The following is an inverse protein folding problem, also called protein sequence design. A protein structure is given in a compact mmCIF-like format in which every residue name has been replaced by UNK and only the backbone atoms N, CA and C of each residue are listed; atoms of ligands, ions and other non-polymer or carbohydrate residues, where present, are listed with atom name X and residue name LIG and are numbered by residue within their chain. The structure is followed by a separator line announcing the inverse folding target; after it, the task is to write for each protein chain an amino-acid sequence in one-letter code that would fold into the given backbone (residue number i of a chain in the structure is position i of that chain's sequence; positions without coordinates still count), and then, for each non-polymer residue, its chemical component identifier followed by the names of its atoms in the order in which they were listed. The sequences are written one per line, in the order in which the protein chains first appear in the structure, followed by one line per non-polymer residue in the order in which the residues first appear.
data_IF_017835512798
#
_entry.id   IF_017835512798
#
_cell.length_a   1.000
_cell.length_b   1.000
_cell.length_c   1.000
_cell.angle_alpha   90.00
_cell.angle_beta   90.00
_cell.angle_gamma   90.00
#
_symmetry.space_group_name_H-M   'P 1'
#
loop_
_entity.id
_entity.type
_entity.pdbx_description
1 polymer ?
#
# COMPACT_ATOMS: atom_id res chain seq x y z
N UNK A 1 15.60 19.70 8.47
CA UNK A 1 14.73 18.59 7.67
C UNK A 1 15.62 18.82 5.86
N UNK A 2 15.93 18.04 5.30
CA UNK A 2 16.37 17.80 4.30
C UNK A 2 15.51 18.54 3.28
N UNK A 3 16.26 19.45 2.77
CA UNK A 3 15.07 20.24 1.57
C UNK A 3 14.46 18.94 0.30
N UNK A 4 13.37 18.70 0.19
CA UNK A 4 12.86 18.27 -0.54
C UNK A 4 12.75 19.12 -1.85
N UNK A 5 13.45 18.83 -3.03
CA UNK A 5 13.73 19.26 -4.30
C UNK A 5 12.23 19.36 -5.01
N UNK A 6 11.58 20.01 -4.47
CA UNK A 6 10.22 20.57 -4.80
C UNK A 6 9.69 19.99 -6.52
N UNK A 7 10.68 20.64 -6.94
CA UNK A 7 10.28 20.31 -8.83
C UNK A 7 10.56 18.82 -8.75
N UNK A 8 11.37 18.02 -8.18
CA UNK A 8 11.37 16.52 -8.45
C UNK A 8 9.80 15.90 -7.62
N UNK A 9 9.52 16.44 -6.67
CA UNK A 9 8.13 15.73 -6.61
C UNK A 9 7.00 15.92 -6.84
N UNK A 10 7.02 17.43 -7.52
CA UNK A 10 5.75 18.08 -8.48
C UNK A 10 5.79 16.84 -9.55
N UNK A 11 6.99 16.70 -10.47
CA UNK A 11 6.97 15.64 -11.72
C UNK A 11 6.76 14.51 -11.81
N UNK A 12 6.97 13.76 -9.99
CA UNK A 12 6.78 12.81 -9.71
C UNK A 12 5.15 12.97 -9.45
N UNK A 13 4.51 13.37 -8.83
CA UNK A 13 3.01 13.45 -8.86
C UNK A 13 2.36 13.75 -9.97
N UNK A 14 2.78 14.54 -10.62
CA UNK A 14 2.39 14.38 -12.47
C UNK A 14 2.35 13.15 -12.78
N UNK A 15 3.52 12.24 -13.24
CA UNK A 15 4.00 11.29 -13.66
C UNK A 15 3.07 10.34 -12.95
N UNK A 16 2.42 9.93 -11.56
CA UNK A 16 1.80 8.93 -11.43
C UNK A 16 0.15 8.78 -11.92
N UNK A 17 -0.13 10.58 -11.56
CA UNK A 17 -1.08 10.90 -11.73
C UNK A 17 -1.63 10.48 -13.75
N UNK A 18 -0.64 10.47 -14.42
CA UNK A 18 -0.63 10.34 -16.03
C UNK A 18 -0.51 8.76 -16.15
N UNK A 19 -0.27 8.31 -15.25
CA UNK A 19 -0.08 6.58 -15.16
C UNK A 19 -1.31 5.76 -15.01
N UNK A 20 -1.98 6.74 -13.74
CA UNK A 20 -3.09 5.84 -13.11
C UNK A 20 -4.33 6.53 -14.33
N UNK A 21 -4.09 7.87 -14.25
CA UNK A 21 -5.35 7.96 -15.98
C UNK A 21 -6.66 8.36 -14.67
N UNK A 22 -8.00 7.59 -15.61
CA UNK A 22 -9.07 8.08 -15.12
C UNK A 22 -9.29 6.52 -13.97
N UNK A 23 -7.90 5.77 -13.73
CA UNK A 23 -9.06 4.89 -12.87
C UNK A 23 -9.16 5.29 -11.44
N UNK A 24 -10.34 4.66 -11.09
CA UNK A 24 -11.15 5.18 -9.88
C UNK A 24 -10.82 3.67 -8.63
N UNK A 25 -10.74 4.51 -7.64
CA UNK A 25 -11.06 3.28 -6.39
C UNK A 25 -11.67 1.99 -6.49
N UNK A 26 -11.86 0.98 -6.22
CA UNK A 26 -12.58 -0.20 -6.43
C UNK A 26 -13.92 0.20 -5.89
N UNK A 27 -14.72 -0.25 -6.46
CA UNK A 27 -16.36 -0.08 -6.09
C UNK A 27 -16.33 1.25 -5.35
N UNK A 28 -15.53 2.37 -6.44
CA UNK A 28 -16.48 3.89 -5.95
C UNK A 28 -15.95 5.20 -7.16
N UNK A 29 -16.40 5.76 -7.35
CA UNK A 29 -16.28 7.02 -8.13
C UNK A 29 -14.97 7.95 -7.43
N UNK A 30 -14.25 7.52 -6.84
CA UNK A 30 -13.35 8.12 -5.71
C UNK A 30 -12.23 8.18 -6.74
N UNK A 31 -10.97 9.28 -7.41
CA UNK A 31 -10.01 8.34 -8.39
C UNK A 31 -8.93 7.95 -7.89
N UNK A 32 -8.49 6.95 -8.57
CA UNK A 32 -7.55 6.05 -8.21
C UNK A 32 -6.00 7.05 -7.45
N UNK A 33 -5.45 7.98 -8.09
CA UNK A 33 -4.89 8.63 -7.69
C UNK A 33 -4.49 8.71 -5.71
N UNK A 34 -5.53 9.33 -5.09
CA UNK A 34 -6.13 9.62 -3.82
C UNK A 34 -4.93 8.87 -3.20
N UNK A 35 -4.82 7.28 -3.29
CA UNK A 35 -4.29 6.48 -2.74
C UNK A 35 -3.19 6.46 -2.94
N UNK A 36 -2.10 6.63 -3.72
CA UNK A 36 -1.03 7.01 -3.78
C UNK A 36 -0.29 8.50 -3.24
N UNK A 37 -1.15 9.21 -3.15
CA UNK A 37 -1.18 10.43 -2.55
C UNK A 37 -1.42 10.27 -1.30
N UNK A 38 -2.48 9.42 -0.62
CA UNK A 38 -2.18 9.45 0.84
C UNK A 38 -1.17 8.55 1.45
N UNK A 39 -0.73 7.15 0.42
CA UNK A 39 0.27 6.65 0.98
C UNK A 39 1.41 7.86 1.18
N UNK A 40 1.82 8.50 0.07
CA UNK A 40 3.06 9.53 0.21
C UNK A 40 2.83 10.51 1.23
N UNK A 41 2.00 10.55 1.49
CA UNK A 41 1.54 11.67 2.92
C UNK A 41 1.92 11.00 3.95
N UNK A 42 1.64 9.88 4.46
CA UNK A 42 1.77 8.63 5.73
C UNK A 42 3.24 8.90 5.88
N UNK A 43 3.93 8.63 4.88
CA UNK A 43 5.56 8.60 4.96
C UNK A 43 6.51 9.88 5.24
N UNK A 44 5.14 11.00 4.84
CA UNK A 44 5.87 12.37 5.01
C UNK A 44 6.08 12.57 6.13
N UNK A 45 4.06 12.46 7.27
CA UNK A 45 4.06 12.67 8.29
C UNK A 45 5.18 11.48 9.48
N UNK A 46 5.78 10.40 9.07
CA UNK A 46 6.13 9.64 9.28
C UNK A 46 8.07 10.07 9.68
N UNK A 47 8.28 10.82 8.25
CA UNK A 47 9.28 11.55 8.12
C UNK A 47 9.89 12.53 9.62
N UNK A 48 8.76 13.17 10.04
CA UNK A 48 8.91 13.96 10.85
C UNK A 48 9.27 13.31 12.55
N UNK A 49 9.59 12.23 12.49
CA UNK A 49 9.50 11.57 13.76
C UNK A 49 10.98 10.27 13.32
N UNK A 50 10.87 10.08 12.12
CA UNK A 50 12.51 9.15 12.03
C UNK A 50 12.98 9.80 10.69
N UNK A 51 14.16 10.78 10.42
CA UNK A 51 15.03 11.54 9.56
C UNK A 51 15.88 10.73 8.84
N UNK A 52 15.57 9.20 9.36
CA UNK A 52 16.05 8.39 7.68
C UNK A 52 15.26 7.97 6.61
N UNK A 53 13.97 8.37 7.13
CA UNK A 53 13.08 8.09 5.74
C UNK A 53 13.58 9.55 4.81
N UNK A 54 14.04 9.10 3.73
CA UNK A 54 14.97 10.30 2.24
C UNK A 54 13.36 10.23 1.41
N UNK A 55 13.74 11.14 0.84
CA UNK A 55 12.69 11.30 -0.53
C UNK A 55 12.83 10.12 -1.45
N UNK A 56 13.88 8.91 -1.62
CA UNK A 56 13.18 7.70 -2.00
C UNK A 56 12.50 6.86 -1.26
N UNK A 57 12.32 6.74 -0.09
CA UNK A 57 11.17 6.10 0.16
C UNK A 57 9.78 6.49 0.32
N UNK A 58 10.12 8.04 -0.35
CA UNK A 58 8.44 8.75 -0.42
C UNK A 58 8.00 8.22 -1.79
N UNK A 59 8.91 8.64 -2.43
CA UNK A 59 8.55 9.01 -4.12
C UNK A 59 8.40 7.05 -4.08
N UNK A 60 8.84 6.07 -3.34
CA UNK A 60 8.98 4.73 -3.81
C UNK A 60 7.10 4.34 -3.20
N UNK A 61 6.68 5.40 -2.09
CA UNK A 61 5.23 5.33 -1.92
C UNK A 61 4.46 5.82 -2.49
N UNK A 62 4.82 6.94 -3.20
CA UNK A 62 4.22 7.73 -4.27
C UNK A 62 4.04 6.41 -5.66
N UNK A 63 4.71 5.87 -6.12
CA UNK A 63 4.39 4.62 -7.15
C UNK A 63 4.51 3.34 -6.76
N UNK A 64 4.03 2.89 -5.70
CA UNK A 64 4.22 1.18 -4.91
C UNK A 64 3.50 0.76 -6.00
N UNK A 65 2.22 1.02 -6.63
CA UNK A 65 1.66 0.04 -7.41
C UNK A 65 1.62 0.80 -9.02
N UNK A 66 2.41 1.46 -9.29
CA UNK A 66 2.56 1.51 -10.90
C UNK A 66 2.95 0.39 -11.92
N UNK A 67 4.08 -0.02 -10.83
CA UNK A 67 4.31 -1.47 -12.14
C UNK A 67 3.22 -2.55 -11.95
N UNK A 68 1.91 -2.55 -11.05
CA UNK A 68 1.15 -3.14 -10.77
C UNK A 68 0.20 -3.23 -12.23
N UNK A 69 -0.19 -1.78 -11.71
CA UNK A 69 -1.58 -1.20 -11.69
C UNK A 69 -1.53 -0.53 -13.15
N UNK A 70 -0.19 0.07 -13.40
CA UNK A 70 -0.24 1.11 -14.24
C UNK A 70 0.85 0.84 -15.72
N UNK A 71 0.96 -0.52 -15.38
CA UNK A 71 1.97 -1.39 -16.59
C UNK A 71 3.02 -0.29 -16.87
N UNK A 72 3.54 0.30 -15.65
CA UNK A 72 5.03 1.08 -15.44
C UNK A 72 5.93 -0.10 -15.69
N UNK A 73 7.09 -0.69 -16.08
CA UNK A 73 7.94 -1.20 -16.04
C UNK A 73 9.16 -0.62 -14.68
N UNK A 74 9.27 -1.78 -13.59
CA UNK A 74 10.51 -1.41 -12.56
C UNK A 74 11.73 -0.64 -13.71
N UNK A 75 12.38 -0.85 -14.73
CA UNK A 75 13.13 -0.15 -15.04
C UNK A 75 13.22 1.09 -15.63
N UNK A 76 11.49 1.31 -15.90
CA UNK A 76 11.03 2.95 -16.49
C UNK A 76 11.31 3.67 -15.45
N UNK A 77 10.78 2.98 -13.99
CA UNK A 77 11.22 3.87 -13.00
C UNK A 77 12.30 4.23 -12.29
N UNK A 78 13.75 3.00 -12.58
CA UNK A 78 14.75 3.09 -12.52
C UNK A 78 15.61 4.11 -12.75
N UNK A 79 14.80 4.35 -14.38
CA UNK A 79 15.88 5.07 -15.15
C UNK A 79 14.86 6.65 -15.23
N UNK A 80 13.85 6.86 -14.39
CA UNK A 80 13.46 8.08 -14.42
C UNK A 80 13.49 8.87 -12.82
N UNK A 81 13.45 7.74 -12.19
CA UNK A 81 13.64 8.07 -10.39
C UNK A 81 14.66 7.89 -9.56
N UNK A 82 15.54 6.69 -10.10
CA UNK A 82 16.61 6.48 -9.47
C UNK A 82 16.62 4.80 -8.93
N UNK A 83 17.62 4.24 -9.26
CA UNK A 83 17.59 2.39 -8.46
C UNK A 83 17.05 2.59 -7.08
N UNK A 84 17.13 3.57 -6.49
CA UNK A 84 16.98 2.77 -4.66
C UNK A 84 15.20 2.86 -4.87
N UNK A 85 14.26 4.15 -5.35
CA UNK A 85 12.83 4.19 -5.86
C UNK A 85 12.45 2.84 -6.04
N UNK A 86 13.17 2.75 -7.42
CA UNK A 86 12.79 0.96 -8.29
C UNK A 86 12.92 0.04 -6.88
N UNK A 87 14.16 -0.16 -7.01
CA UNK A 87 14.08 -1.34 -5.97
C UNK A 87 13.27 -1.59 -4.54
N UNK A 88 12.38 -0.22 -3.63
CA UNK A 88 11.67 -0.40 -3.19
C UNK A 88 10.25 -0.35 -3.57
N UNK A 89 10.20 0.10 -4.77
CA UNK A 89 9.19 0.00 -5.69
C UNK A 89 8.88 -1.91 -5.85
N UNK A 90 9.98 -1.91 -6.46
CA UNK A 90 9.73 -3.83 -6.80
C UNK A 90 9.84 -4.64 -5.64
N UNK A 91 10.21 -4.23 -4.50
CA UNK A 91 10.18 -4.96 -3.26
C UNK A 91 8.67 -5.11 -2.58
N UNK A 92 8.29 -3.72 -2.76
CA UNK A 92 6.48 -3.83 -2.11
C UNK A 92 5.51 -4.48 -3.13
N UNK A 93 5.77 -4.54 -4.57
CA UNK A 93 4.99 -4.92 -5.31
C UNK A 93 4.64 -6.30 -5.24
N UNK A 94 3.79 -6.48 -5.70
CA UNK A 94 3.20 -8.53 -6.10
C UNK A 94 4.19 -8.58 -7.70
N UNK A 95 4.60 -10.02 -7.41
CA UNK A 95 5.10 -10.42 -8.30
C UNK A 95 4.30 -9.95 -10.14
N UNK A 96 5.41 -9.97 -10.95
CA UNK A 96 4.59 -10.11 -12.39
C UNK A 96 4.17 -11.30 -13.03
N UNK A 97 3.21 -11.36 -13.54
CA UNK A 97 2.27 -12.51 -14.21
C UNK A 97 0.99 -12.99 -12.89
N UNK A 98 1.41 -12.95 -11.27
CA UNK A 98 0.09 -13.33 -10.79
C UNK A 98 -0.80 -12.99 -10.85
N UNK A 99 -0.98 -11.34 -11.14
CA UNK A 99 -2.12 -10.25 -11.28
C UNK A 99 -2.79 -10.39 -12.28
N UNK A 100 -1.99 -10.82 -13.38
CA UNK A 100 -2.71 -10.70 -14.79
C UNK A 100 -2.97 -12.31 -14.92
N UNK A 101 -3.04 -13.45 -14.39
CA UNK A 101 -3.79 -14.36 -14.29
C UNK A 101 -5.51 -14.60 -14.64
N UNK A 102 -6.00 -15.11 -15.63
CA UNK A 102 -7.53 -15.22 -15.52
C UNK A 102 -8.37 -15.55 -14.17
N UNK A 103 -7.58 -16.61 -13.39
CA UNK A 103 -7.95 -16.98 -12.04
C UNK A 103 -7.94 -15.81 -10.99
N UNK A 104 -8.60 -14.62 -10.89
CA UNK A 104 -7.90 -13.78 -10.12
C UNK A 104 -8.37 -14.45 -8.38
N UNK A 105 -9.67 -14.86 -8.70
CA UNK A 105 -10.22 -15.13 -7.50
C UNK A 105 -9.70 -16.68 -6.91
N UNK A 106 -9.17 -17.52 -7.70
CA UNK A 106 -8.32 -18.98 -6.95
C UNK A 106 -7.25 -18.53 -6.48
N UNK A 107 -6.43 -17.88 -7.01
CA UNK A 107 -5.10 -17.58 -6.90
C UNK A 107 -5.12 -16.21 -5.82
N UNK A 108 -6.17 -15.55 -5.59
CA UNK A 108 -5.68 -14.27 -3.98
C UNK A 108 -5.04 -14.78 -3.09
N UNK A 109 -5.25 -16.24 -2.30
CA UNK A 109 -4.89 -16.27 -1.22
C UNK A 109 -2.58 -17.12 -1.89
N UNK A 110 -2.74 -17.33 -2.75
CA UNK A 110 -1.44 -18.00 -3.38
C UNK A 110 -0.57 -16.17 -3.34
N UNK A 111 -1.11 -15.66 -3.53
CA UNK A 111 -0.78 -14.28 -4.45
C UNK A 111 -0.03 -13.39 -2.71
N UNK A 112 -1.31 -13.28 -1.96
CA UNK A 112 -1.09 -12.91 -0.43
C UNK A 112 -0.08 -13.72 0.06
N UNK A 113 -0.11 -14.99 0.27
CA UNK A 113 0.95 -15.84 0.54
C UNK A 113 2.71 -15.27 -0.02
N UNK A 114 2.82 -14.80 -1.09
CA UNK A 114 4.00 -14.93 -1.80
C UNK A 114 3.98 -13.49 -1.23
N UNK A 115 3.52 -12.20 -1.13
CA UNK A 115 3.42 -11.35 -0.48
C UNK A 115 3.54 -11.10 0.72
N UNK A 116 3.62 -12.02 1.28
CA UNK A 116 3.73 -12.13 3.37
C UNK A 116 5.35 -12.75 3.20
N UNK A 117 5.71 -13.60 2.56
CA UNK A 117 6.75 -14.75 2.57
C UNK A 117 8.19 -13.61 2.01
N UNK A 118 7.85 -12.58 1.02
CA UNK A 118 8.16 -11.32 0.27
C UNK A 118 8.75 -10.02 1.87
N UNK A 119 7.32 -9.64 2.11
CA UNK A 119 7.25 -8.96 3.47
C UNK A 119 8.43 -9.80 4.99
N UNK A 120 8.52 -10.84 4.94
CA UNK A 120 9.48 -11.75 5.88
C UNK A 120 10.58 -11.07 6.03
N UNK A 121 11.10 -10.96 4.77
CA UNK A 121 12.86 -11.00 4.82
C UNK A 121 13.04 -8.93 4.10
N UNK A 122 12.05 -8.65 4.36
CA UNK A 122 12.41 -6.68 3.70
C UNK A 122 12.82 -6.43 4.64
N UNK A 123 13.76 -5.56 3.86
CA UNK A 123 13.93 -4.11 4.48
C UNK A 123 13.28 -3.24 5.33
N UNK A 124 13.95 -2.22 6.10
CA UNK A 124 13.15 -1.40 6.77
C UNK A 124 12.52 -0.55 6.30
N UNK A 125 12.90 -0.06 5.25
CA UNK A 125 12.01 1.18 4.36
C UNK A 125 11.07 0.46 3.50
N UNK A 126 11.33 -0.55 2.96
CA UNK A 126 10.35 -1.47 2.09
C UNK A 126 8.97 -1.90 2.95
N UNK A 127 9.41 -2.12 4.56
CA UNK A 127 8.58 -2.55 5.89
C UNK A 127 7.48 -1.35 5.39
N UNK A 128 7.99 -0.41 5.53
CA UNK A 128 7.73 1.44 5.75
C UNK A 128 6.47 1.84 4.32
N UNK A 129 7.17 1.85 3.67
CA UNK A 129 5.98 1.85 2.11
C UNK A 129 5.01 0.51 2.38
N UNK A 130 4.80 -1.26 2.50
CA UNK A 130 4.14 -1.74 2.95
C UNK A 130 3.14 -1.62 3.85
N UNK A 131 4.08 -0.97 4.93
CA UNK A 131 2.86 -0.43 6.14
C UNK A 131 1.79 1.12 5.86
N UNK A 132 2.52 1.81 4.90
CA UNK A 132 2.25 3.27 4.40
C UNK A 132 0.39 2.40 3.59
N UNK A 133 1.04 2.00 2.52
CA UNK A 133 -0.14 1.34 2.05
C UNK A 133 -1.14 0.61 2.82
N UNK A 134 -0.89 -0.38 3.38
CA UNK A 134 -1.78 -0.99 4.35
C UNK A 134 -2.72 0.14 4.92
N UNK A 135 -1.90 1.18 5.70
CA UNK A 135 -2.40 1.93 6.51
C UNK A 135 -4.06 2.97 5.80
N UNK A 136 -3.30 3.35 4.41
CA UNK A 136 -4.41 4.25 3.68
C UNK A 136 -5.39 3.44 2.91
N UNK A 137 -5.28 2.02 2.71
CA UNK A 137 -6.21 0.83 2.31
C UNK A 137 -7.30 0.53 3.66
N UNK A 138 -6.59 0.41 4.97
CA UNK A 138 -7.54 0.35 6.04
C UNK A 138 -8.39 1.73 6.23
N UNK A 139 -7.85 2.92 6.12
CA UNK A 139 -8.40 4.27 6.64
C UNK A 139 -9.91 3.91 5.58
N UNK A 140 -9.48 3.68 4.32
CA UNK A 140 -10.49 3.87 3.16
C UNK A 140 -11.74 2.76 4.01
N UNK A 141 -11.13 1.48 4.11
CA UNK A 141 -12.36 0.68 4.27
C UNK A 141 -13.10 1.22 5.94
N UNK A 142 -12.46 1.15 6.54
CA UNK A 142 -12.86 2.08 8.15
C UNK A 142 -13.98 3.19 7.50
N UNK A 143 -13.68 3.87 6.43
CA UNK A 143 -14.85 5.20 6.54
C UNK A 143 -15.78 4.57 5.43
N UNK A 144 -15.46 3.37 4.61
CA UNK A 144 -16.86 2.58 4.15
C UNK A 144 -17.59 2.85 5.08
N UNK A 145 -16.95 0.99 5.84
CA UNK A 145 -17.95 1.00 6.82
C UNK A 145 -18.41 2.02 8.26
N UNK A 146 -18.20 2.92 8.42
CA UNK A 146 -19.19 4.00 9.51
C UNK A 146 -19.96 4.60 8.23
N UNK A 147 -19.82 4.82 6.92
CA UNK A 147 -20.65 5.48 6.50
C UNK A 147 -22.01 4.51 5.55
N UNK A 148 -21.89 3.12 6.56
CA UNK A 148 -23.00 2.27 6.65
C UNK A 148 -23.04 1.31 4.68
N UNK A 149 -21.67 0.85 4.03
CA UNK A 149 -21.51 0.36 2.35
C UNK A 149 -21.19 -1.02 3.10
N UNK A 150 -21.57 -1.61 2.75
CA UNK A 150 -20.66 -2.86 2.69
C UNK A 150 -19.59 -3.42 1.81
N UNK A 151 -18.35 -3.10 2.28
CA UNK A 151 -17.53 -3.15 1.79
C UNK A 151 -16.91 -4.15 1.61
N UNK A 152 -17.00 -5.51 2.62
CA UNK A 152 -16.84 -6.62 2.06
C UNK A 152 -17.06 -7.48 0.75
N UNK A 153 -18.61 -7.14 0.05
CA UNK A 153 -18.29 -7.37 -1.42
C UNK A 153 -17.67 -6.83 -2.33
N UNK A 154 -16.67 -6.05 -2.20
CA UNK A 154 -15.75 -5.30 -2.97
C UNK A 154 -14.98 -6.09 -3.23
N UNK A 155 -14.48 -7.05 -1.93
CA UNK A 155 -13.48 -8.06 -1.92
C UNK A 155 -13.54 -9.27 -3.18
N UNK A 156 -12.64 -9.85 -3.34
CA UNK A 156 -12.61 -11.15 -4.42
C UNK A 156 -12.34 -12.35 -3.45
N UNK A 157 -12.35 -11.80 -2.08
CA UNK A 157 -11.73 -12.86 -1.27
C UNK A 157 -12.78 -12.73 0.34
N UNK A 158 -13.25 -14.24 1.01
CA UNK A 158 -13.84 -14.27 2.11
C UNK A 158 -13.40 -12.66 3.49
N UNK A 159 -14.35 -12.75 3.83
CA UNK A 159 -13.86 -11.99 5.03
C UNK A 159 -12.54 -12.33 5.73
N UNK A 160 -12.37 -13.46 6.26
CA UNK A 160 -11.62 -14.47 7.17
C UNK A 160 -10.58 -14.31 6.01
N UNK A 161 -9.95 -14.27 4.86
CA UNK A 161 -8.97 -14.46 4.07
C UNK A 161 -8.36 -13.37 4.27
N UNK A 162 -9.41 -12.04 4.40
CA UNK A 162 -9.13 -10.66 4.02
C UNK A 162 -8.05 -9.99 6.02
N UNK A 163 -9.01 -10.66 6.76
CA UNK A 163 -8.58 -10.59 8.02
C UNK A 163 -7.02 -11.13 8.34
N UNK A 164 -6.94 -12.71 8.27
CA UNK A 164 -5.83 -13.35 8.01
C UNK A 164 -4.91 -12.25 7.47
N UNK A 165 -5.27 -12.01 5.98
CA UNK A 165 -3.69 -11.44 5.32
C UNK A 165 -3.71 -9.70 6.26
N UNK A 166 -4.35 -8.85 6.68
CA UNK A 166 -4.23 -7.96 7.55
C UNK A 166 -3.58 -7.88 9.27
N UNK A 167 -3.75 -9.93 10.09
CA UNK A 167 -3.40 -10.00 11.03
C UNK A 167 -1.79 -10.00 10.65
N UNK A 168 -1.15 -10.96 9.41
CA UNK A 168 -0.76 -11.40 9.10
C UNK A 168 0.55 -10.61 8.47
N UNK A 169 0.09 -9.31 8.08
CA UNK A 169 0.73 -8.17 8.24
C UNK A 169 1.22 -7.43 9.30
N UNK A 170 0.85 -7.68 10.18
CA UNK A 170 0.85 -6.72 11.73
C UNK A 170 1.90 -8.12 12.24
N UNK A 171 1.87 -8.69 12.15
CA UNK A 171 3.01 -9.42 12.71
C UNK A 171 4.46 -9.70 12.46
N UNK A 172 4.18 -9.31 10.27
CA UNK A 172 5.64 -9.15 9.97
C UNK A 172 6.50 -7.99 9.96
N UNK A 173 5.46 -6.90 10.62
CA UNK A 173 5.94 -5.67 10.25
C UNK A 173 6.25 -5.33 11.94
N UNK A 174 6.22 -6.58 13.10
CA UNK A 174 6.79 -6.44 14.17
C UNK A 174 8.10 -7.53 14.05
N UNK A 175 8.45 -7.86 12.53
CA UNK A 175 9.46 -9.22 13.32
C UNK A 175 10.53 -8.27 12.27
N UNK A 176 12.18 -9.30 12.80
CA UNK A 176 13.29 -8.68 11.87
C UNK A 176 13.57 -7.38 11.17
N UNK A 177 13.57 -6.71 10.36
CA UNK A 177 13.57 -5.22 10.56
C UNK A 177 12.27 -4.75 10.89
N UNK A 178 12.14 -4.65 12.56
CA UNK A 178 10.61 -4.22 12.77
C UNK A 178 10.31 -2.72 12.79
N UNK A 179 9.16 -2.00 12.45
CA UNK A 179 8.86 -0.98 12.64
C UNK A 179 7.87 -0.80 13.55
N UNK A 180 7.57 -1.58 14.58
CA UNK A 180 6.86 -1.59 15.50
C UNK A 180 6.63 -0.36 16.32
N UNK A 181 7.62 0.34 16.70
CA UNK A 181 7.71 1.75 17.20
C UNK A 181 7.66 3.08 16.48
N UNK A 182 7.06 2.99 14.66
CA UNK A 182 6.80 3.65 14.39
C UNK A 182 5.19 4.32 14.25
N UNK A 183 4.86 5.59 14.35
CA UNK A 183 3.55 6.11 14.59
C UNK A 183 2.84 5.25 13.27
N UNK A 184 2.74 5.08 11.86
CA UNK A 184 2.65 4.73 11.00
C UNK A 184 1.90 3.35 11.41
N UNK A 185 2.89 2.33 11.88
CA UNK A 185 2.63 1.07 12.41
C UNK A 185 1.46 0.89 13.61
N UNK A 186 1.39 1.52 14.47
CA UNK A 186 0.94 1.92 15.72
C UNK A 186 -1.25 2.44 14.99
N UNK A 187 -0.89 3.38 14.14
CA UNK A 187 -1.82 3.39 13.74
C UNK A 187 -2.80 2.32 12.70
N UNK A 188 -2.32 1.67 11.93
CA UNK A 188 -2.42 0.41 11.22
C UNK A 188 -3.05 -0.43 12.48
N UNK A 189 -2.09 -0.66 12.82
CA UNK A 189 -2.95 -1.85 14.05
C UNK A 189 -3.98 -1.40 14.90
N UNK A 190 -4.41 -0.05 14.98
CA UNK A 190 -5.58 0.47 15.81
C UNK A 190 -6.90 0.20 14.36
N UNK A 191 -6.29 0.54 13.18
CA UNK A 191 -7.49 0.57 12.23
C UNK A 191 -7.52 -0.84 11.82
N UNK A 192 -6.34 -1.56 11.58
CA UNK A 192 -6.90 -3.32 11.20
C UNK A 192 -8.24 -3.50 12.61
N UNK A 193 -7.57 -3.21 13.81
CA UNK A 193 -8.66 -3.66 15.22
C UNK A 193 -10.29 -3.11 14.62
N UNK A 194 -9.98 -2.63 14.49
CA UNK A 194 -11.53 -1.23 14.46
C UNK A 194 -11.87 -2.07 13.20
N UNK A 195 -11.90 -2.10 11.72
CA UNK A 195 -12.28 -2.89 10.61
C UNK A 195 -12.78 -3.91 10.77
N UNK A 196 -12.44 -5.17 11.52
CA UNK A 196 -11.87 -6.27 11.90
C UNK A 196 -13.25 -6.35 13.29
N UNK A 197 -13.44 -5.76 14.11
CA UNK A 197 -14.89 -5.92 14.91
C UNK A 197 -15.74 -5.45 15.25
N UNK A 198 -15.75 -4.83 13.60
CA UNK A 198 -17.41 -4.45 12.99
C UNK A 198 -18.06 -5.64 12.70
N UNK A 199 -19.70 -5.94 13.32
CA UNK A 199 -20.00 -7.12 12.84
C UNK A 199 -20.80 -6.84 11.86
N UNK A 200 -20.44 -8.18 10.77
CA UNK A 200 -21.03 -8.12 9.64
C UNK A 200 -22.40 -7.82 9.67
N UNK A 201 -22.97 -6.31 9.01
CA UNK A 201 -24.55 -6.28 8.87
C UNK A 201 -24.84 -7.44 8.03
N UNK A 202 -25.83 -9.00 8.27
CA UNK A 202 -26.59 -9.20 7.51
C UNK A 202 -27.46 -8.73 6.51
N UNK A 203 -27.17 -8.12 5.13
CA UNK A 203 -28.50 -7.69 4.81
C UNK A 203 -29.16 -8.52 4.02
N UNK A 204 -30.23 -9.26 4.78
CA UNK A 204 -31.10 -9.82 4.73
C UNK A 204 -31.54 -9.57 3.18
#
# INVERSE_FOLDING_TARGET
LKTFEIKKLSEAIEYMMEKHGADTRKGSTIPYFTHPIGVMNILLEEQSFDSKINEDVILAGLFHDLNEDANVTILTIEEKFGKEVARLVKNASEPEGLKKAKDQIGNWKKRKEHSLNLLRTADKFTKMVICADKLDNARAIHRDIISGLDVWKKFNAPFDDIKWYYESILQLLKSGNSIENTRMFKLLEIEVNEIFKIPIKNCG
#
